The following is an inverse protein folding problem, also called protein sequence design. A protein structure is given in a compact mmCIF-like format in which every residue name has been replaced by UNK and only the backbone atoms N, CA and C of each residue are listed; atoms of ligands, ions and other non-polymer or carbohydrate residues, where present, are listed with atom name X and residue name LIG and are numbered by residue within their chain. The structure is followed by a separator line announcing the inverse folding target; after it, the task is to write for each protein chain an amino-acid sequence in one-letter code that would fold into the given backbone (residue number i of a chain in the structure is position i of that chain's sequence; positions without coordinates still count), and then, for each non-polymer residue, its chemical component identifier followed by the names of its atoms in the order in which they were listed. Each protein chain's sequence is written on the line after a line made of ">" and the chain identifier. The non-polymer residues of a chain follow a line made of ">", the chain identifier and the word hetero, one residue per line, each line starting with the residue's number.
data_IF_292861734311
#
_entry.id   IF_292861734311
#
_cell.length_a   1.000
_cell.length_b   1.000
_cell.length_c   1.000
_cell.angle_alpha   90.00
_cell.angle_beta   90.00
_cell.angle_gamma   90.00
#
_symmetry.space_group_name_H-M   'P 1'
#
loop_
_entity.id
_entity.type
_entity.pdbx_description
1 polymer ?
#
# COMPACT_ATOMS: atom_id res chain seq x y z
N UNK A 1 13.00 -12.78 -1.89
CA UNK A 1 12.35 -11.37 -1.82
C UNK A 1 11.01 -12.17 -1.47
N UNK A 2 10.40 -11.10 -0.26
CA UNK A 2 9.13 -10.76 0.48
C UNK A 2 7.87 -10.36 -0.39
N UNK A 3 7.13 -10.93 -1.02
CA UNK A 3 5.96 -10.58 -2.12
C UNK A 3 5.21 -9.71 -1.02
N UNK A 4 4.87 -8.36 -1.68
CA UNK A 4 4.04 -7.18 -1.22
C UNK A 4 2.52 -7.25 -1.46
N UNK A 5 1.46 -7.21 -1.16
CA UNK A 5 0.29 -6.78 -1.45
C UNK A 5 0.05 -5.49 -1.06
N UNK A 6 -0.41 -4.95 -2.61
CA UNK A 6 -0.98 -3.27 -2.15
C UNK A 6 -2.52 -3.18 -1.93
N UNK A 7 -2.90 -2.96 -1.06
CA UNK A 7 -4.41 -2.40 -1.17
C UNK A 7 -4.53 -0.69 -1.08
N UNK A 8 -5.26 -0.44 -0.95
CA UNK A 8 -5.93 1.06 -1.26
C UNK A 8 -6.59 1.31 -2.30
N UNK A 9 -7.80 2.40 -2.03
CA UNK A 9 -8.54 3.22 -2.89
C UNK A 9 -7.70 3.28 -4.56
N UNK A 10 -8.74 3.74 -5.26
CA UNK A 10 -8.47 3.56 -6.73
C UNK A 10 -7.50 5.22 -7.25
N UNK A 11 -6.47 5.14 -7.79
CA UNK A 11 -5.66 6.37 -7.93
C UNK A 11 -4.55 7.18 -6.22
N UNK A 12 -4.59 6.07 -5.65
CA UNK A 12 -4.01 6.47 -4.30
C UNK A 12 -2.41 5.53 -4.87
N UNK A 13 -1.83 5.45 -6.02
CA UNK A 13 -0.68 5.37 -6.11
C UNK A 13 -0.39 4.04 -6.19
N UNK A 14 -0.53 2.88 -6.20
CA UNK A 14 -0.12 1.24 -5.86
C UNK A 14 0.25 0.75 -7.13
N UNK A 15 -0.09 1.16 -8.17
CA UNK A 15 0.33 0.41 -9.37
C UNK A 15 1.93 1.51 -9.63
N UNK A 16 1.82 3.12 -9.35
CA UNK A 16 2.92 3.58 -9.47
C UNK A 16 4.43 2.94 -8.75
N UNK A 17 3.68 2.29 -7.37
CA UNK A 17 4.62 1.99 -6.27
C UNK A 17 5.33 1.03 -7.24
N UNK A 18 4.23 -0.05 -7.53
CA UNK A 18 5.02 -1.42 -8.47
C UNK A 18 5.50 -1.20 -9.13
N UNK A 19 5.71 -0.02 -10.26
CA UNK A 19 6.34 0.21 -11.07
C UNK A 19 7.62 0.65 -10.95
N UNK A 20 7.76 1.85 -9.90
CA UNK A 20 9.33 2.23 -8.97
C UNK A 20 10.05 0.67 -8.55
N UNK A 21 9.07 -0.23 -7.80
CA UNK A 21 9.67 -1.32 -7.54
C UNK A 21 10.54 -2.40 -8.45
N UNK A 22 9.70 -2.14 -9.39
CA UNK A 22 10.61 -2.50 -10.63
C UNK A 22 11.03 -1.97 -11.66
N UNK A 23 12.06 -0.62 -11.29
CA UNK A 23 12.71 0.39 -11.75
C UNK A 23 11.92 0.57 -13.04
N UNK A 24 10.43 0.40 -13.37
CA UNK A 24 9.89 0.70 -14.60
C UNK A 24 9.90 2.72 -14.71
N UNK A 25 9.60 2.78 -16.09
CA UNK A 25 9.16 4.38 -15.83
C UNK A 25 7.75 4.48 -15.47
N UNK A 26 7.03 5.14 -14.93
CA UNK A 26 6.11 5.45 -13.94
C UNK A 26 4.76 5.56 -15.26
N UNK A 27 4.23 5.16 -15.84
CA UNK A 27 2.90 5.21 -16.23
C UNK A 27 1.78 5.04 -16.19
N UNK A 28 0.50 5.73 -16.48
CA UNK A 28 -0.43 5.73 -15.89
C UNK A 28 -1.26 4.53 -16.96
N UNK A 29 -1.97 3.17 -15.64
CA UNK A 29 -2.17 2.15 -15.94
C UNK A 29 -3.34 2.09 -15.50
N UNK A 30 -4.59 2.22 -15.56
CA UNK A 30 -5.59 1.78 -14.47
C UNK A 30 -5.65 -0.20 -14.60
N UNK A 31 -5.20 -0.27 -13.19
CA UNK A 31 -5.46 -1.60 -13.06
C UNK A 31 -6.81 -2.19 -12.77
N UNK A 32 -7.44 -3.09 -13.76
CA UNK A 32 -8.56 -3.66 -14.18
C UNK A 32 -8.99 -5.37 -13.16
N UNK A 33 -7.53 -5.91 -12.96
CA UNK A 33 -7.47 -7.15 -12.32
C UNK A 33 -6.76 -7.05 -11.49
N UNK A 34 -6.54 -8.20 -10.41
CA UNK A 34 -5.29 -8.33 -9.56
C UNK A 34 -4.42 -8.69 -10.45
N UNK A 35 -2.78 -8.45 -10.51
CA UNK A 35 -1.60 -8.36 -11.60
C UNK A 35 -0.56 -8.93 -9.93
N UNK A 36 0.00 -10.09 -10.61
CA UNK A 36 0.47 -10.85 -9.33
C UNK A 36 2.64 -10.58 -10.64
N UNK A 37 3.23 -10.58 -9.15
CA UNK A 37 4.56 -10.32 -9.87
C UNK A 37 5.55 -10.86 -9.05
N UNK A 38 6.59 -11.40 -9.21
CA UNK A 38 7.16 -11.57 -8.37
C UNK A 38 7.47 -11.06 -6.70
N UNK A 39 7.51 -9.72 -6.89
CA UNK A 39 7.62 -8.55 -5.58
C UNK A 39 6.78 -8.17 -5.09
N UNK A 40 5.49 -8.13 -5.87
CA UNK A 40 4.23 -7.54 -5.17
C UNK A 40 2.76 -8.12 -6.25
N UNK A 41 1.91 -8.06 -5.53
CA UNK A 41 0.29 -8.19 -5.91
C UNK A 41 -0.17 -6.72 -5.83
N UNK A 42 -0.42 -6.27 -7.24
CA UNK A 42 -0.81 -4.82 -7.07
C UNK A 42 -3.01 -5.12 -7.76
N UNK A 43 -3.63 -5.27 -6.49
CA UNK A 43 -4.79 -5.01 -6.67
C UNK A 43 -5.62 -3.68 -7.06
N UNK A 44 -6.90 -3.63 -7.62
CA UNK A 44 -7.52 -2.67 -8.46
C UNK A 44 -8.20 -1.93 -7.21
N UNK A 45 -8.36 -0.53 -7.04
CA UNK A 45 -9.04 0.31 -6.23
C UNK A 45 -10.28 -0.25 -5.88
N UNK A 46 -11.03 -0.90 -6.79
CA UNK A 46 -12.41 -1.42 -6.74
C UNK A 46 -12.62 -2.19 -5.83
N UNK A 47 -11.74 -3.09 -5.47
CA UNK A 47 -11.95 -4.31 -4.70
C UNK A 47 -12.02 -3.88 -2.70
N UNK A 48 -11.55 -3.07 -2.23
CA UNK A 48 -11.95 -2.11 -1.35
C UNK A 48 -12.86 -1.29 -1.36
N UNK A 49 -13.00 -0.46 -2.40
CA UNK A 49 -14.56 0.49 -2.41
C UNK A 49 -15.50 -0.81 -3.00
N UNK A 50 -15.59 -1.86 -3.13
CA UNK A 50 -16.93 -2.99 -3.09
C UNK A 50 -16.72 -3.73 -2.33
N UNK A 51 -17.86 -3.88 -1.59
CA UNK A 51 -17.65 -5.35 -0.33
C UNK A 51 -17.91 -6.47 -1.00
N UNK A 52 -18.69 -6.95 -1.68
CA UNK A 52 -18.53 -7.92 -2.58
C UNK A 52 -17.39 -8.28 -3.38
N UNK A 53 -16.55 -7.75 -3.41
CA UNK A 53 -14.94 -8.27 -3.97
C UNK A 53 -14.27 -8.27 -2.71
N UNK A 54 -14.31 -7.94 -1.60
CA UNK A 54 -13.78 -7.77 -0.40
C UNK A 54 -13.13 -9.32 -0.07
N UNK A 55 -13.79 -10.11 -0.12
CA UNK A 55 -13.15 -11.64 -0.26
C UNK A 55 -12.28 -12.18 -0.95
N UNK A 56 -11.87 -11.64 -2.33
CA UNK A 56 -10.72 -11.60 -3.38
C UNK A 56 -9.41 -10.74 -2.54
N UNK A 57 -9.81 -9.78 -1.42
CA UNK A 57 -8.90 -9.34 -1.01
C UNK A 57 -8.18 -10.16 0.42
N UNK A 58 -8.99 -10.98 0.91
CA UNK A 58 -8.58 -11.93 1.95
C UNK A 58 -8.10 -13.00 1.45
N UNK A 59 -8.40 -13.63 0.01
CA UNK A 59 -7.62 -15.00 -0.31
C UNK A 59 -6.19 -14.24 -1.31
N UNK A 60 -6.01 -13.37 -1.66
CA UNK A 60 -4.96 -12.77 -2.13
C UNK A 60 -3.96 -12.76 -0.82
N UNK A 61 -4.01 -11.86 0.21
CA UNK A 61 -3.53 -11.83 1.27
C UNK A 61 -2.71 -13.40 1.87
N UNK A 62 -3.51 -14.34 1.33
CA UNK A 62 -2.72 -15.57 1.83
C UNK A 62 -1.73 -15.88 0.95
N UNK A 63 -1.12 -15.34 -0.33
CA UNK A 63 -0.09 -15.32 -1.32
C UNK A 63 0.96 -14.31 -0.91
N UNK A 64 0.67 -13.18 -0.12
CA UNK A 64 1.46 -12.39 0.02
C UNK A 64 2.14 -12.33 1.20
N UNK A 65 3.82 -11.93 1.48
CA UNK A 65 4.33 -12.07 2.65
C UNK A 65 3.81 -10.99 3.48
N UNK A 66 3.73 -9.86 3.24
CA UNK A 66 3.59 -8.50 3.57
C UNK A 66 2.06 -7.85 3.12
N UNK A 67 1.42 -6.51 3.94
CA UNK A 67 0.60 -6.20 3.55
C UNK A 67 0.65 -4.81 3.27
N UNK A 68 0.60 -3.78 2.10
CA UNK A 68 0.96 -2.59 1.89
C UNK A 68 -0.34 -2.17 1.74
N UNK A 69 -1.17 -0.92 3.16
CA UNK A 69 -2.19 -0.01 3.07
C UNK A 69 -1.76 1.44 2.81
N UNK A 70 -2.45 1.97 1.31
CA UNK A 70 -1.69 2.91 0.47
C UNK A 70 -2.98 3.74 0.95
N UNK A 71 -2.68 5.11 1.00
CA UNK A 71 -3.34 6.48 0.94
C UNK A 71 -2.67 7.55 0.21
N UNK A 72 -3.15 8.18 -0.23
CA UNK A 72 -2.63 9.44 -0.98
C UNK A 72 -2.28 10.79 0.50
N UNK A 73 -1.86 11.15 0.54
CA UNK A 73 -1.09 12.10 1.42
C UNK A 73 -2.43 13.37 2.20
N UNK A 74 -2.99 13.64 0.64
CA UNK A 74 -4.56 14.66 1.22
C UNK A 74 -5.82 13.44 0.91
N UNK A 75 -5.92 12.84 1.11
CA UNK A 75 -7.08 11.71 1.03
C UNK A 75 -8.01 12.25 2.48
N UNK A 76 -9.39 12.48 1.70
CA UNK A 76 -10.08 13.49 2.24
C UNK A 76 -10.98 12.19 3.19
N UNK A 77 -10.92 11.16 3.32
CA UNK A 77 -11.34 10.25 4.22
C UNK A 77 -10.62 8.93 3.79
N UNK A 78 -10.63 7.80 5.37
CA UNK A 78 -10.11 6.67 5.36
C UNK A 78 -10.88 5.57 4.67
N UNK A 79 -10.70 4.57 4.01
CA UNK A 79 -11.81 3.57 3.33
C UNK A 79 -11.53 2.47 4.26
N UNK A 80 -10.57 1.92 5.23
CA UNK A 80 -10.36 1.12 5.65
C UNK A 80 -11.52 1.46 7.37
N UNK A 81 -11.95 0.37 7.80
CA UNK A 81 -12.61 0.65 9.13
C UNK A 81 -11.17 0.04 10.52
N UNK A 82 -11.29 0.63 11.66
CA UNK A 82 -10.11 0.23 12.36
C UNK A 82 -10.19 -1.05 12.21
N UNK A 83 -8.72 -2.05 12.51
CA UNK A 83 -8.50 -3.22 12.47
C UNK A 83 -9.14 -3.88 11.08
N UNK A 84 -8.89 -3.04 10.13
CA UNK A 84 -8.89 -3.83 9.03
C UNK A 84 -8.20 -4.43 8.56
N UNK A 85 -7.14 -5.24 8.65
CA UNK A 85 -6.34 -6.12 8.74
C UNK A 85 -5.89 -7.35 9.96
N UNK A 86 -6.59 -6.79 10.86
CA UNK A 86 -6.52 -8.30 11.46
C UNK A 86 -6.86 -9.22 11.34
N UNK A 87 -7.99 -9.80 9.96
CA UNK A 87 -8.23 -10.70 9.57
C UNK A 87 -6.96 -11.28 8.31
N UNK A 88 -6.77 -10.68 7.77
CA UNK A 88 -5.34 -11.05 6.85
C UNK A 88 -4.04 -11.80 7.83
N UNK A 89 -4.20 -11.19 8.83
CA UNK A 89 -2.47 -12.30 9.68
C UNK A 89 -1.24 -11.99 8.75
N UNK A 90 -0.88 -10.99 8.33
CA UNK A 90 0.20 -10.46 7.86
C UNK A 90 0.94 -9.50 8.55
N UNK A 91 2.46 -8.96 8.35
CA UNK A 91 2.60 -8.08 8.63
C UNK A 91 2.11 -7.19 8.23
N UNK A 92 1.92 -6.00 8.54
CA UNK A 92 1.02 -4.40 8.02
C UNK A 92 2.11 -3.13 8.14
N UNK A 93 2.18 -2.65 6.74
CA UNK A 93 2.74 -1.56 6.80
C UNK A 93 2.11 -0.55 6.15
N UNK A 94 2.11 0.72 6.02
CA UNK A 94 1.30 2.15 5.57
C UNK A 94 1.92 2.87 4.65
N UNK A 95 1.53 3.12 3.82
CA UNK A 95 2.29 4.08 2.79
C UNK A 95 1.40 5.32 2.36
N UNK A 96 1.81 6.46 2.54
CA UNK A 96 1.34 7.74 2.26
C UNK A 96 1.53 8.27 1.43
N UNK A 97 1.52 8.15 0.07
CA UNK A 97 1.86 8.36 -1.46
C UNK A 97 1.18 10.20 -1.43
N UNK A 98 2.11 10.79 -2.55
CA UNK A 98 2.07 12.05 -2.94
C UNK A 98 2.12 13.14 -2.03
N UNK A 99 3.06 12.96 -1.12
CA UNK A 99 3.70 14.11 0.22
C UNK A 99 3.56 15.62 -0.14
N UNK A 100 4.17 15.60 -1.66
CA UNK A 100 3.99 16.66 -2.22
C UNK A 100 2.74 17.76 -2.31
N UNK A 101 1.45 16.78 -2.23
CA UNK A 101 0.15 17.58 -2.30
C UNK A 101 -0.40 17.79 -1.39
N UNK A 102 -0.22 17.79 0.10
CA UNK A 102 -0.70 17.51 1.52
C UNK A 102 0.46 18.48 2.74
N UNK A 103 -0.39 19.30 3.37
CA UNK A 103 0.54 19.69 4.34
C UNK A 103 0.89 18.86 5.28
N UNK A 104 1.79 18.96 6.63
CA UNK A 104 2.52 17.83 7.35
C UNK A 104 1.13 17.58 8.46
N UNK A 105 0.10 18.61 8.50
CA UNK A 105 -1.30 18.20 9.09
C UNK A 105 -2.12 16.97 8.73
N UNK A 106 -2.04 17.16 7.53
CA UNK A 106 -2.93 16.07 6.61
C UNK A 106 -2.30 14.45 6.28
N UNK A 107 -0.57 14.94 5.92
CA UNK A 107 0.37 13.32 6.80
C UNK A 107 0.02 13.32 7.39
N UNK A 108 0.02 13.79 8.74
CA UNK A 108 -0.32 13.10 10.06
C UNK A 108 -1.71 12.51 10.02
N UNK A 109 -2.64 13.17 9.63
CA UNK A 109 -3.90 12.48 10.17
C UNK A 109 -4.07 11.22 9.34
N UNK A 110 -3.79 10.52 8.01
CA UNK A 110 -3.48 9.85 6.87
C UNK A 110 -2.76 8.66 8.00
N UNK A 111 -1.69 8.91 8.58
CA UNK A 111 -0.17 8.30 9.30
C UNK A 111 -1.36 7.58 10.30
N UNK A 112 -2.36 8.57 10.82
CA UNK A 112 -3.53 8.19 12.55
C UNK A 112 -4.19 6.67 11.57
N UNK A 113 -5.05 7.10 10.37
CA UNK A 113 -5.99 6.12 9.72
C UNK A 113 -5.04 4.68 9.62
N UNK A 114 -3.77 4.74 8.64
CA UNK A 114 -3.71 3.66 8.39
C UNK A 114 -2.80 2.99 9.71
N UNK A 115 -2.42 3.86 10.80
CA UNK A 115 -1.97 2.65 11.99
C UNK A 115 -3.25 1.87 12.65
N UNK A 116 -4.85 2.85 12.74
CA UNK A 116 -6.44 2.28 13.17
C UNK A 116 -6.25 1.30 12.26
N UNK A 117 -6.20 1.27 11.27
CA UNK A 117 -6.39 0.18 10.12
C UNK A 117 -5.83 -1.11 10.29
N UNK A 118 -4.27 -1.01 11.03
CA UNK A 118 -3.25 -2.19 11.78
C UNK A 118 -1.93 -1.61 11.47
N UNK A 119 -1.66 -1.11 10.66
CA UNK A 119 -0.30 -0.58 9.56
C UNK A 119 0.53 -0.21 11.18
N UNK A 120 1.60 -1.22 11.57
CA UNK A 120 2.90 -0.65 12.75
C UNK A 120 3.87 0.34 12.01
N UNK A 121 4.13 0.39 11.00
CA UNK A 121 5.14 1.18 10.36
C UNK A 121 4.07 1.77 9.14
N UNK A 122 4.53 3.22 9.51
CA UNK A 122 3.73 4.07 8.39
C UNK A 122 5.00 4.69 7.69
N UNK A 123 5.06 4.84 6.29
CA UNK A 123 6.14 4.99 5.63
C UNK A 123 5.71 6.41 4.49
N UNK A 124 6.08 7.29 4.30
CA UNK A 124 5.45 8.17 3.64
C UNK A 124 6.67 9.03 1.93
N UNK A 125 5.95 8.70 1.21
CA UNK A 125 6.48 8.60 -0.28
C UNK A 125 5.62 9.56 -0.78
N UNK A 126 7.01 10.47 -2.10
CA UNK A 126 6.55 11.22 -3.08
C UNK A 126 7.34 10.77 -4.01
N UNK A 127 6.35 10.41 -5.27
CA UNK A 127 6.85 9.74 -6.64
C UNK A 127 7.83 10.88 -7.61
N UNK A 128 7.06 12.30 -6.86
CA UNK A 128 7.92 13.33 -8.04
C UNK A 128 8.87 13.60 -7.36
N UNK A 129 9.16 13.86 -5.71
CA UNK A 129 10.68 14.15 -5.41
C UNK A 129 11.77 12.71 -4.89
N UNK A 130 11.30 11.94 -5.30
CA UNK A 130 11.74 10.48 -4.95
C UNK A 130 12.09 10.09 -3.61
N UNK A 131 11.21 10.62 -2.73
CA UNK A 131 11.30 10.63 -1.88
C UNK A 131 10.55 9.16 -1.12
N UNK A 132 11.18 8.50 0.06
CA UNK A 132 10.70 7.38 0.80
C UNK A 132 10.83 5.59 -0.21
N UNK A 133 10.61 6.03 -1.68
CA UNK A 133 10.76 4.86 -2.60
C UNK A 133 12.25 3.95 -2.09
N UNK A 134 13.06 4.76 -1.82
CA UNK A 134 14.25 3.86 -1.07
C UNK A 134 14.41 3.27 -0.15
N UNK A 135 13.54 3.46 0.97
CA UNK A 135 13.03 3.14 2.72
C UNK A 135 11.99 2.24 2.13
N UNK A 136 11.16 2.21 1.10
CA UNK A 136 10.20 1.22 1.11
C UNK A 136 10.89 0.01 0.29
N UNK A 137 11.87 -0.13 -0.64
CA UNK A 137 13.19 -1.14 -0.95
C UNK A 137 13.13 -1.91 0.48
N UNK A 138 14.14 -0.83 1.02
CA UNK A 138 14.63 -1.54 2.31
C UNK A 138 14.01 -2.61 2.72
N UNK A 139 12.83 -1.79 3.15
CA UNK A 139 11.84 -2.87 3.97
C UNK A 139 11.58 -4.26 3.33
N UNK A 140 11.22 -3.89 2.17
CA UNK A 140 11.33 -5.39 1.47
C UNK A 140 12.26 -5.97 0.95
N UNK A 141 14.29 -5.44 1.35
CA UNK A 141 14.96 -6.56 1.12
C UNK A 141 15.81 -6.22 2.63
N UNK A 142 15.15 -6.36 3.59
CA UNK A 142 15.13 -6.64 4.94
C UNK A 142 15.18 -8.08 4.91
N UNK A 143 15.71 -9.03 4.91
CA UNK A 143 15.74 -10.25 5.80
C UNK A 143 15.21 -10.18 7.36
N UNK A 144 14.10 -9.66 7.53
CA UNK A 144 13.68 -10.29 9.17
C UNK A 144 13.93 -11.61 9.52
N UNK A 145 14.94 -12.27 9.41
CA UNK A 145 15.33 -13.19 9.85
C UNK A 145 15.65 -12.24 11.60
N UNK A 146 14.11 -12.83 12.46
CA UNK A 146 14.38 -12.60 13.76
C UNK A 146 13.03 -13.63 13.50
N UNK A 147 13.63 -14.64 14.37
CA UNK A 147 12.66 -15.94 15.36
C UNK A 147 11.83 -15.74 16.21
#
# INVERSE_FOLDING_TARGET
>A
MQRMMLIGPSQCGKTSLTQCLRGENIQYQKTQAIVWSPATIDTPGEYLENRSLYSALLVCACEADIIALVLNANAPWSPFSPGFTTSMNRPVIGVVTKADLASVEQISLVKCWLREAGARNVLVTSAINNIGVAELFTLLHTEEGCR
#
